data_IF_688132484242
#
_entry.id   IF_688132484242
#
_cell.length_a   1.000
_cell.length_b   1.000
_cell.length_c   1.000
_cell.angle_alpha   90.00
_cell.angle_beta   90.00
_cell.angle_gamma   90.00
#
_symmetry.space_group_name_H-M   'P 1'
#
loop_
_entity.id
_entity.type
_entity.pdbx_description
1 polymer ?
#
# COMPACT_ATOMS: atom_id res chain seq x y z
N UNK A 1 14.34 6.80 0.83
CA UNK A 1 13.80 5.92 0.31
C UNK A 1 14.26 5.34 -0.47
N UNK A 2 14.75 3.63 -0.25
CA UNK A 2 15.88 3.24 -1.17
C UNK A 2 15.11 2.55 -2.57
N UNK A 3 15.51 3.33 -3.23
CA UNK A 3 14.97 3.24 -4.43
C UNK A 3 15.52 2.22 -5.53
N UNK A 4 15.53 0.39 -4.88
CA UNK A 4 16.11 -0.55 -5.55
C UNK A 4 14.90 -0.93 -5.88
N UNK A 5 15.29 -1.55 -7.52
CA UNK A 5 14.19 -2.41 -8.00
C UNK A 5 13.14 -3.42 -7.31
N UNK A 6 13.74 -3.71 -6.36
CA UNK A 6 12.95 -4.95 -5.40
C UNK A 6 11.65 -4.25 -4.85
N UNK A 7 12.32 -2.71 -4.03
CA UNK A 7 11.84 -2.26 -3.72
C UNK A 7 10.04 -1.60 -4.61
N UNK A 8 10.37 -1.74 -5.40
CA UNK A 8 9.56 -1.06 -6.58
C UNK A 8 8.45 -2.34 -7.11
N UNK A 9 9.27 -3.32 -6.96
CA UNK A 9 8.26 -4.53 -7.65
C UNK A 9 7.70 -4.94 -6.32
N UNK A 10 8.05 -5.37 -5.07
CA UNK A 10 7.31 -5.08 -4.06
C UNK A 10 6.08 -4.78 -3.95
N UNK A 11 5.96 -3.64 -4.06
CA UNK A 11 4.98 -2.09 -3.92
C UNK A 11 4.18 -2.60 -5.07
N UNK A 12 4.40 -2.88 -6.50
CA UNK A 12 3.59 -3.44 -7.30
C UNK A 12 2.93 -5.08 -7.20
N UNK A 13 3.48 -5.45 -6.38
CA UNK A 13 3.13 -7.30 -6.39
C UNK A 13 2.08 -6.80 -5.06
N UNK A 14 2.01 -6.20 -4.21
CA UNK A 14 1.07 -6.15 -3.06
C UNK A 14 0.02 -5.67 -3.91
N UNK A 15 0.34 -4.06 -4.59
CA UNK A 15 -0.80 -3.13 -5.12
C UNK A 15 -1.57 -4.46 -6.13
N UNK A 16 -1.03 -5.24 -6.72
CA UNK A 16 -2.13 -6.05 -7.31
C UNK A 16 -2.21 -7.22 -6.93
N UNK A 17 -2.26 -8.08 -5.28
CA UNK A 17 -3.00 -8.62 -4.98
C UNK A 17 -3.58 -8.26 -4.05
N UNK A 18 -3.67 -6.95 -3.80
CA UNK A 18 -4.70 -6.42 -1.90
C UNK A 18 -5.65 -5.52 -2.76
N UNK A 19 -5.11 -4.85 -4.69
CA UNK A 19 -6.63 -4.31 -5.00
C UNK A 19 -7.90 -5.23 -5.13
N UNK A 20 -7.85 -6.49 -4.89
CA UNK A 20 -9.49 -7.28 -5.10
C UNK A 20 -9.72 -7.27 -3.84
N UNK A 21 -9.82 -7.58 -3.14
CA UNK A 21 -9.95 -7.73 -1.53
C UNK A 21 -10.20 -6.09 -1.13
N UNK A 22 -9.68 -4.99 -1.38
CA UNK A 22 -9.76 -3.55 -0.76
C UNK A 22 -8.96 -2.50 -1.54
N UNK A 23 -8.95 -1.38 -0.91
CA UNK A 23 -7.82 -0.38 -1.18
C UNK A 23 -6.75 -0.21 -0.87
N UNK A 24 -5.72 -0.19 -1.95
CA UNK A 24 -4.08 0.18 -1.69
C UNK A 24 -3.61 1.37 -1.85
N UNK A 25 -3.41 2.12 -0.83
CA UNK A 25 -2.30 3.20 -1.30
C UNK A 25 -0.89 3.30 -0.85
N UNK A 26 0.19 3.51 -2.19
CA UNK A 26 1.16 3.37 -1.78
C UNK A 26 1.62 4.46 -1.47
N UNK A 27 3.18 4.35 -0.84
CA UNK A 27 3.74 5.73 0.02
C UNK A 27 2.98 6.42 0.50
N UNK A 28 1.44 6.34 1.13
CA UNK A 28 0.83 6.98 1.97
C UNK A 28 1.58 7.86 2.99
N UNK A 29 0.93 9.35 3.27
CA UNK A 29 1.51 10.22 4.49
C UNK A 29 0.65 10.17 5.36
N UNK A 30 0.96 9.59 6.49
CA UNK A 30 0.11 9.68 7.92
C UNK A 30 0.25 11.18 8.12
N UNK A 31 -0.69 11.34 7.98
CA UNK A 31 -1.29 12.93 8.87
C UNK A 31 -1.28 13.07 10.59
N UNK A 32 -0.25 13.82 10.66
CA UNK A 32 0.20 14.08 11.70
C UNK A 32 1.65 13.85 12.28
N UNK A 33 2.57 12.29 11.74
CA UNK A 33 3.51 11.98 11.73
C UNK A 33 4.74 12.16 10.76
N UNK A 34 5.77 12.38 10.37
CA UNK A 34 6.85 12.68 9.61
C UNK A 34 7.27 11.30 9.03
N UNK A 35 6.18 10.68 9.10
CA UNK A 35 6.59 9.37 8.48
C UNK A 35 5.99 9.01 7.12
N UNK A 36 5.92 8.01 6.25
CA UNK A 36 5.40 7.68 5.03
C UNK A 36 5.12 6.05 5.32
N UNK A 37 3.96 5.27 5.08
CA UNK A 37 4.48 4.34 4.78
C UNK A 37 4.15 3.60 3.18
N UNK A 38 4.87 2.65 3.41
CA UNK A 38 5.09 2.04 1.86
C UNK A 38 3.60 1.64 0.96
N UNK A 39 2.99 0.62 2.22
CA UNK A 39 1.46 0.19 1.53
C UNK A 39 0.75 0.27 2.77
N UNK A 40 0.18 0.83 2.20
CA UNK A 40 -1.79 1.05 3.27
C UNK A 40 -2.54 0.36 2.72
N UNK A 41 -3.13 -0.68 3.60
CA UNK A 41 -4.32 -1.46 3.04
C UNK A 41 -5.41 -1.09 3.52
N UNK A 42 -6.48 -1.06 2.97
CA UNK A 42 -8.05 -0.58 3.33
C UNK A 42 -8.89 -1.79 3.11
N UNK A 43 -9.51 -2.78 3.59
CA UNK A 43 -10.37 -3.92 3.28
C UNK A 43 -11.64 -3.44 2.99
N UNK A 44 -12.29 -3.71 1.78
CA UNK A 44 -13.46 -3.50 1.24
C UNK A 44 -14.54 -3.88 2.38
N UNK A 45 -15.39 -3.51 2.68
CA UNK A 45 -16.61 -4.13 3.38
C UNK A 45 -17.31 -5.55 2.65
N UNK A 46 -16.81 -6.34 3.09
CA UNK A 46 -17.42 -7.92 2.83
C UNK A 46 -19.19 -7.76 2.85
N UNK A 47 -20.39 -7.44 2.13
CA UNK A 47 -21.90 -7.75 2.07
C UNK A 47 -21.66 -9.22 2.87
N UNK A 48 -22.43 -9.20 4.06
CA UNK A 48 -22.73 -10.23 5.08
C UNK A 48 -23.93 -11.18 4.65
#
# INVERSE_FOLDING_TARGET
MSRTPLHQFFKQFFEEFLSPPGEVNSNFEVSGELHFVDIWFSPSPQPL
#
